data_IF_780511686926
#
_entry.id   IF_780511686926
#
_cell.length_a   1.000
_cell.length_b   1.000
_cell.length_c   1.000
_cell.angle_alpha   90.00
_cell.angle_beta   90.00
_cell.angle_gamma   90.00
#
_symmetry.space_group_name_H-M   'P 1'
#
loop_
_entity.id
_entity.type
_entity.pdbx_description
1 polymer ?
#
# COMPACT_ATOMS: atom_id res chain seq x y z
N UNK A 1 34.49 14.38 -2.53
CA UNK A 1 34.97 14.33 -1.09
C UNK A 1 34.16 15.21 -0.04
N UNK A 2 33.66 16.37 -0.77
CA UNK A 2 32.70 17.04 0.30
C UNK A 2 31.08 16.28 0.58
N UNK A 3 30.95 15.60 -0.01
CA UNK A 3 29.49 14.87 0.26
C UNK A 3 29.60 13.85 1.17
N UNK A 4 30.69 12.84 1.14
CA UNK A 4 31.18 12.16 1.88
C UNK A 4 31.54 12.55 3.64
N UNK A 5 31.75 13.83 3.60
CA UNK A 5 32.41 14.77 5.09
C UNK A 5 31.41 15.03 5.75
N UNK A 6 29.97 15.80 4.79
CA UNK A 6 29.31 16.46 5.33
C UNK A 6 27.61 15.39 5.52
N UNK A 7 27.94 14.61 5.09
CA UNK A 7 26.27 13.69 5.13
C UNK A 7 26.35 12.11 5.57
N UNK A 8 27.67 11.70 5.75
CA UNK A 8 28.79 10.32 6.22
C UNK A 8 28.14 9.67 4.85
N UNK A 9 28.33 8.10 4.85
CA UNK A 9 28.26 7.34 4.48
C UNK A 9 26.78 7.08 4.63
N UNK A 10 25.55 7.09 3.59
CA UNK A 10 24.48 6.63 3.89
C UNK A 10 24.55 4.47 4.34
N UNK A 11 25.54 4.13 4.08
CA UNK A 11 25.63 2.42 4.81
C UNK A 11 26.35 2.19 5.93
N UNK A 12 26.38 3.31 6.42
CA UNK A 12 27.49 3.01 7.78
C UNK A 12 26.39 3.38 9.25
N UNK A 13 25.35 3.68 8.58
CA UNK A 13 24.31 4.00 9.94
C UNK A 13 23.19 2.91 9.85
N UNK A 14 23.41 1.58 10.11
CA UNK A 14 22.17 1.04 9.97
C UNK A 14 21.47 0.60 11.17
N UNK A 15 20.10 1.28 11.25
CA UNK A 15 19.60 1.45 12.47
C UNK A 15 18.94 -0.09 12.78
N UNK A 16 19.60 -0.56 13.85
CA UNK A 16 18.74 -1.87 14.45
C UNK A 16 18.17 -0.99 15.35
N UNK A 17 17.07 -1.43 15.75
CA UNK A 17 16.39 -1.10 16.78
C UNK A 17 16.37 -2.73 17.54
N UNK A 18 16.47 -3.02 18.33
CA UNK A 18 16.39 -4.06 19.35
C UNK A 18 16.61 -3.66 20.71
N UNK A 19 15.23 -4.08 21.32
CA UNK A 19 14.83 -3.86 22.64
C UNK A 19 13.25 -3.60 23.01
N UNK A 20 12.69 -3.65 24.28
CA UNK A 20 11.63 -3.58 24.35
C UNK A 20 10.87 -2.64 23.24
N UNK A 21 9.57 -2.93 23.43
CA UNK A 21 8.58 -2.02 22.43
C UNK A 21 8.90 -0.53 23.30
N UNK A 22 9.37 0.58 21.83
CA UNK A 22 9.34 1.88 22.23
C UNK A 22 7.67 2.24 22.29
N UNK A 23 7.37 3.23 23.67
CA UNK A 23 6.31 4.14 24.19
C UNK A 23 6.85 5.56 23.91
N UNK A 24 5.44 6.02 23.32
CA UNK A 24 5.78 7.65 23.03
C UNK A 24 4.29 8.02 23.93
N UNK A 25 4.52 8.95 25.03
CA UNK A 25 3.16 9.38 25.63
C UNK A 25 2.25 10.69 24.30
N UNK A 26 1.35 10.42 24.08
CA UNK A 26 0.63 10.96 23.22
C UNK A 26 0.63 12.64 22.95
N UNK A 27 1.13 13.37 24.71
CA UNK A 27 1.18 14.09 24.59
C UNK A 27 2.64 14.81 24.15
N UNK A 28 3.68 13.81 24.09
CA UNK A 28 5.12 13.85 23.19
C UNK A 28 5.21 13.33 21.72
N UNK A 29 4.09 13.70 21.02
CA UNK A 29 3.52 13.13 19.48
C UNK A 29 4.03 14.16 18.75
N UNK A 30 5.32 13.70 17.61
CA UNK A 30 6.16 14.55 16.76
C UNK A 30 5.62 14.62 15.48
N UNK A 31 4.43 14.39 15.67
CA UNK A 31 2.94 14.30 14.48
C UNK A 31 2.03 15.41 14.79
N UNK A 32 1.29 15.64 13.53
CA UNK A 32 0.11 16.42 13.73
C UNK A 32 -1.23 15.76 13.66
N UNK A 33 -1.65 14.45 13.81
CA UNK A 33 -2.94 13.44 13.01
C UNK A 33 -3.41 13.86 14.25
N UNK A 34 -3.71 15.00 15.01
CA UNK A 34 -4.55 14.84 16.33
C UNK A 34 -5.88 15.09 16.26
N UNK A 35 -6.43 15.31 14.38
CA UNK A 35 -7.91 15.55 14.51
C UNK A 35 -8.65 13.80 13.92
N UNK A 36 -8.91 12.95 14.53
CA UNK A 36 -10.04 11.84 14.16
C UNK A 36 -11.16 11.92 14.07
N UNK A 37 -11.35 11.27 12.53
CA UNK A 37 -12.83 11.20 12.33
C UNK A 37 -13.37 9.81 11.39
N UNK A 38 -14.58 9.54 12.36
CA UNK A 38 -15.05 7.94 12.21
C UNK A 38 -15.96 7.87 11.08
N UNK A 39 -15.29 7.32 10.11
CA UNK A 39 -16.43 7.16 8.61
C UNK A 39 -17.29 5.67 8.65
N UNK A 40 -18.43 6.24 9.66
CA UNK A 40 -19.16 5.14 9.28
C UNK A 40 -20.57 4.98 8.49
N UNK A 41 -20.33 3.23 7.69
CA UNK A 41 -20.94 3.00 6.41
C UNK A 41 -21.10 1.58 6.26
N UNK A 42 -19.52 1.05 6.94
CA UNK A 42 -20.12 -0.13 6.49
C UNK A 42 -20.69 -0.80 7.83
N UNK A 43 -21.29 -2.21 7.52
CA UNK A 43 -22.19 -2.97 8.63
C UNK A 43 -21.61 -4.30 9.03
N UNK A 44 -20.40 -4.20 8.88
CA UNK A 44 -19.71 -5.85 8.93
C UNK A 44 -17.92 -5.40 8.29
N UNK A 45 -16.98 -6.62 8.50
CA UNK A 45 -15.92 -6.37 8.26
C UNK A 45 -15.38 -5.86 7.09
N UNK A 46 -14.43 -4.43 7.41
CA UNK A 46 -14.03 -3.72 5.92
C UNK A 46 -12.76 -4.66 5.67
N UNK A 47 -12.23 -5.11 4.47
CA UNK A 47 -11.51 -6.07 4.01
C UNK A 47 -10.17 -5.44 3.27
N UNK A 48 -10.68 -4.31 2.67
CA UNK A 48 -9.76 -3.13 1.55
C UNK A 48 -10.20 -2.04 1.32
N UNK A 49 -8.60 -0.98 1.51
CA UNK A 49 -8.88 0.20 1.20
C UNK A 49 -7.67 0.44 0.09
N UNK A 50 -8.62 1.44 -0.66
CA UNK A 50 -7.46 1.72 -2.00
C UNK A 50 -7.68 3.38 -2.37
N UNK A 51 -6.57 3.73 -2.30
CA UNK A 51 -6.26 5.43 -2.53
C UNK A 51 -6.90 5.43 -4.21
N UNK A 52 -7.66 5.98 -4.25
CA UNK A 52 -8.43 6.59 -5.54
C UNK A 52 -7.74 7.56 -6.33
N UNK A 53 -7.26 8.72 -5.30
CA UNK A 53 -6.45 9.61 -5.73
C UNK A 53 -6.19 10.80 -3.99
N UNK A 54 -5.89 11.62 -4.47
CA UNK A 54 -5.16 12.79 -3.52
C UNK A 54 -6.46 13.31 -2.61
N UNK A 55 -7.65 12.85 -2.55
CA UNK A 55 -8.60 13.60 -2.07
C UNK A 55 -9.88 12.22 -1.63
N UNK A 56 -9.76 10.98 -2.48
CA UNK A 56 -10.52 10.39 -2.60
C UNK A 56 -9.92 9.15 -1.78
N UNK A 57 -10.81 8.11 -0.97
CA UNK A 57 -10.50 6.54 -0.51
C UNK A 57 -11.58 5.92 -1.40
N UNK A 58 -11.40 4.35 -1.47
CA UNK A 58 -12.60 3.21 -1.56
C UNK A 58 -12.39 2.21 -0.34
N UNK A 59 -13.14 2.13 0.39
CA UNK A 59 -13.19 1.21 1.51
C UNK A 59 -14.28 0.07 0.70
N UNK A 60 -14.30 -1.11 1.02
CA UNK A 60 -14.64 -2.48 0.77
C UNK A 60 -14.69 -3.58 1.94
N UNK A 61 -15.82 -3.93 1.95
CA UNK A 61 -16.35 -5.15 2.78
C UNK A 61 -17.26 -6.78 2.86
N UNK A 62 -17.23 -7.37 3.68
CA UNK A 62 -18.20 -8.21 3.71
C UNK A 62 -19.09 -8.04 3.70
N UNK A 63 -20.04 -6.89 3.93
CA UNK A 63 -21.02 -6.09 4.16
C UNK A 63 -21.74 -5.69 2.06
N UNK A 64 -20.62 -6.43 1.41
CA UNK A 64 -20.95 -6.92 -0.20
C UNK A 64 -21.28 -4.99 -0.86
N UNK A 65 -20.53 -3.91 -0.05
CA UNK A 65 -20.49 -2.71 -0.37
C UNK A 65 -19.31 -2.03 -0.32
N UNK A 66 -19.00 -1.67 -1.58
CA UNK A 66 -17.72 -0.71 -1.46
C UNK A 66 -18.19 0.83 -1.57
N UNK A 67 -17.46 1.72 -0.58
CA UNK A 67 -18.03 2.74 -0.39
C UNK A 67 -16.82 3.72 -0.66
N UNK A 68 -17.15 4.91 -1.41
CA UNK A 68 -16.36 6.09 -1.77
C UNK A 68 -16.44 7.61 -0.64
N UNK A 69 -15.50 7.29 -0.41
CA UNK A 69 -15.25 8.50 0.82
C UNK A 69 -14.71 9.95 -0.09
N UNK A 70 -14.33 11.14 0.82
CA UNK A 70 -13.93 12.13 0.53
C UNK A 70 -13.22 12.54 1.90
N UNK A 71 -12.02 12.46 1.66
CA UNK A 71 -11.08 12.74 2.99
C UNK A 71 -10.81 13.99 3.23
N UNK A 72 -10.99 15.36 2.69
CA UNK A 72 -11.70 16.26 2.87
C UNK A 72 -12.67 16.61 4.24
N UNK A 73 -13.77 16.09 3.30
CA UNK A 73 -15.02 16.49 4.20
C UNK A 73 -15.00 14.86 5.43
N UNK A 74 -14.61 14.39 5.03
CA UNK A 74 -14.94 12.92 5.45
C UNK A 74 -16.55 11.88 4.98
N UNK A 75 -17.03 12.48 4.22
CA UNK A 75 -18.36 11.93 3.78
C UNK A 75 -18.27 11.34 2.73
N UNK A 76 -19.14 10.80 2.73
CA UNK A 76 -19.44 9.15 1.69
C UNK A 76 -19.83 10.06 0.67
N UNK A 77 -19.07 10.07 -0.76
CA UNK A 77 -19.59 10.17 -2.01
C UNK A 77 -20.53 9.51 -2.60
N UNK A 78 -20.33 8.54 -2.68
CA UNK A 78 -21.12 7.30 -3.20
C UNK A 78 -20.84 5.74 -2.44
N UNK A 79 -21.96 4.97 -2.89
CA UNK A 79 -21.95 3.83 -2.00
C UNK A 79 -22.33 2.67 -3.93
N UNK A 80 -21.28 1.89 -3.69
CA UNK A 80 -21.33 0.36 -5.09
C UNK A 80 -21.84 -0.09 -4.02
N UNK A 81 -23.13 -0.46 -4.42
CA UNK A 81 -24.00 -1.55 -4.57
C UNK A 81 -24.42 -2.72 -5.07
N UNK A 82 -24.31 -3.38 -5.32
CA UNK A 82 -24.89 -4.78 -6.25
C UNK A 82 -24.09 -6.16 -6.41
N UNK A 83 -23.34 -6.28 -5.69
CA UNK A 83 -22.49 -7.44 -5.43
C UNK A 83 -23.71 -8.52 -4.47
N UNK A 84 -23.66 -9.58 -4.99
CA UNK A 84 -24.61 -10.78 -3.76
C UNK A 84 -23.57 -11.40 -3.07
N UNK A 85 -22.33 -11.08 -2.46
CA UNK A 85 -21.50 -11.44 -1.81
C UNK A 85 -20.37 -10.78 -1.39
N UNK A 86 -19.14 -11.16 -0.13
CA UNK A 86 -18.44 -9.81 -0.13
C UNK A 86 -17.31 -9.12 -1.43
N UNK A 87 -16.65 -8.03 -1.29
CA UNK A 87 -16.08 -7.92 -2.03
C UNK A 87 -14.64 -8.26 -1.72
N UNK A 88 -14.17 -8.88 -2.87
CA UNK A 88 -12.80 -9.53 -2.07
C UNK A 88 -11.14 -9.06 -3.13
N UNK A 89 -12.01 -8.10 -3.97
CA UNK A 89 -10.73 -7.28 -4.39
C UNK A 89 -11.60 -6.36 -5.40
N UNK A 90 -10.65 -4.90 -5.53
CA UNK A 90 -10.71 -4.21 -6.26
C UNK A 90 -9.45 -3.32 -7.01
N UNK A 91 -9.25 -2.64 -7.99
CA UNK A 91 -8.96 -1.52 -8.83
C UNK A 91 -9.59 -0.33 -8.64
N UNK A 92 -8.57 0.19 -9.27
CA UNK A 92 -8.94 1.52 -10.43
C UNK A 92 -8.16 1.82 -11.62
N UNK A 93 -9.09 1.92 -12.47
CA UNK A 93 -8.66 1.91 -14.00
C UNK A 93 -8.28 3.53 -14.22
N UNK A 94 -7.67 4.32 -14.86
CA UNK A 94 -7.43 5.43 -15.06
C UNK A 94 -6.82 5.81 -17.02
N UNK A 95 -8.25 6.24 -17.34
CA UNK A 95 -8.13 5.82 -18.51
C UNK A 95 -7.13 7.03 -18.84
N UNK A 96 -5.90 6.53 -19.39
CA UNK A 96 -4.81 6.94 -19.98
C UNK A 96 -4.54 7.28 -21.36
N UNK A 97 -5.95 7.94 -21.99
CA UNK A 97 -6.13 7.62 -23.70
C UNK A 97 -7.12 9.13 -24.44
N UNK A 98 -5.82 10.12 -24.75
CA UNK A 98 -5.86 11.39 -25.15
C UNK A 98 -7.21 10.91 -26.03
N UNK A 99 -8.20 10.45 -26.32
CA UNK A 99 -9.47 10.53 -27.00
C UNK A 99 -10.82 10.60 -26.50
N UNK A 100 -11.05 10.94 -25.44
CA UNK A 100 -12.63 10.41 -24.70
C UNK A 100 -12.36 11.89 -24.01
N UNK A 101 -13.46 12.96 -24.52
CA UNK A 101 -13.83 13.94 -23.65
C UNK A 101 -15.23 13.32 -22.79
N UNK A 102 -15.03 13.81 -21.34
CA UNK A 102 -15.62 13.12 -19.93
C UNK A 102 -14.46 12.04 -19.69
N UNK A 103 -13.69 12.91 -18.71
CA UNK A 103 -12.57 11.75 -17.80
C UNK A 103 -14.09 11.19 -16.72
N UNK A 104 -13.65 9.65 -17.33
CA UNK A 104 -14.23 9.39 -15.90
C UNK A 104 -13.20 7.93 -15.55
N UNK A 105 -12.62 7.77 -14.38
CA UNK A 105 -11.60 7.57 -13.77
C UNK A 105 -13.23 6.09 -13.83
N UNK A 106 -12.53 4.93 -13.44
CA UNK A 106 -13.74 3.93 -13.23
C UNK A 106 -13.20 2.63 -11.83
N UNK A 107 -14.25 2.73 -11.00
CA UNK A 107 -13.83 1.48 -10.00
C UNK A 107 -13.99 0.24 -10.70
N UNK A 108 -13.02 -1.02 -10.57
CA UNK A 108 -13.36 -2.03 -10.87
C UNK A 108 -13.61 -2.67 -9.00
N UNK A 109 -14.72 -3.76 -9.21
CA UNK A 109 -14.42 -4.48 -8.12
C UNK A 109 -14.85 -5.99 -8.49
N UNK A 110 -14.08 -7.35 -7.44
CA UNK A 110 -14.28 -8.45 -7.80
C UNK A 110 -15.00 -9.13 -6.57
N UNK A 111 -15.62 -9.77 -6.53
CA UNK A 111 -16.65 -10.76 -5.20
C UNK A 111 -16.53 -12.12 -5.47
N UNK A 112 -16.65 -12.25 -4.06
CA UNK A 112 -17.29 -14.20 -3.79
C UNK A 112 -18.37 -14.46 -4.79
N UNK A 113 -18.84 -13.91 -5.47
CA UNK A 113 -19.96 -14.16 -6.03
C UNK A 113 -20.06 -14.07 -7.96
N UNK A 114 -18.26 -14.35 -7.81
CA UNK A 114 -18.02 -14.63 -9.55
C UNK A 114 -18.69 -13.72 -10.35
N UNK A 115 -18.89 -12.73 -9.70
CA UNK A 115 -19.01 -11.15 -10.63
C UNK A 115 -17.64 -10.01 -10.39
N UNK A 116 -17.34 -9.59 -11.90
CA UNK A 116 -16.75 -8.65 -11.63
C UNK A 116 -17.82 -7.10 -12.25
N UNK A 117 -17.93 -6.02 -11.37
CA UNK A 117 -18.56 -5.12 -11.70
C UNK A 117 -17.93 -3.53 -11.89
N UNK A 118 -17.81 -3.14 -12.89
CA UNK A 118 -17.63 -1.42 -12.91
C UNK A 118 -18.42 -0.19 -12.90
N UNK A 119 -17.65 0.48 -12.00
CA UNK A 119 -18.58 1.73 -11.44
C UNK A 119 -18.11 3.07 -12.09
N UNK A 120 -18.50 3.88 -11.83
CA UNK A 120 -18.47 5.22 -12.11
C UNK A 120 -18.05 5.84 -10.97
N UNK A 121 -16.93 6.46 -10.91
CA UNK A 121 -16.24 6.69 -9.36
C UNK A 121 -16.98 7.52 -8.92
N UNK A 122 -17.74 8.82 -9.65
CA UNK A 122 -18.26 10.04 -9.04
C UNK A 122 -19.82 9.57 -8.89
N UNK A 123 -20.57 8.67 -9.25
CA UNK A 123 -22.08 8.56 -9.71
C UNK A 123 -22.34 7.26 -8.53
N UNK A 124 -21.13 6.45 -8.63
CA UNK A 124 -21.71 5.21 -8.18
C UNK A 124 -22.44 4.53 -8.45
N UNK A 125 -22.54 4.46 -9.54
CA UNK A 125 -23.57 3.75 -10.84
C UNK A 125 -22.70 2.54 -11.29
N UNK A 126 -23.19 1.47 -11.39
CA UNK A 126 -22.19 0.23 -12.15
C UNK A 126 -22.91 0.42 -13.70
N UNK A 127 -21.50 0.54 -14.20
CA UNK A 127 -21.89 0.90 -15.92
C UNK A 127 -21.83 -0.61 -16.18
N UNK A 128 -21.06 -1.62 -16.00
CA UNK A 128 -21.40 -2.99 -16.51
C UNK A 128 -20.44 -4.23 -15.21
N UNK A 129 -21.68 -5.37 -15.14
CA UNK A 129 -21.89 -6.53 -14.65
C UNK A 129 -21.49 -7.92 -15.71
N UNK A 130 -20.17 -8.13 -15.44
CA UNK A 130 -19.20 -9.12 -15.84
C UNK A 130 -19.05 -10.44 -15.49
N UNK A 131 -19.82 -11.42 -15.74
CA UNK A 131 -20.16 -12.59 -15.35
C UNK A 131 -19.54 -14.08 -15.78
N UNK A 132 -18.35 -13.66 -17.17
CA UNK A 132 -17.72 -14.64 -17.26
C UNK A 132 -16.58 -15.39 -16.33
N UNK A 133 -16.74 -14.80 -15.21
CA UNK A 133 -15.87 -15.83 -14.39
C UNK A 133 -16.44 -17.57 -13.82
N UNK A 134 -16.02 -18.27 -13.59
CA UNK A 134 -16.78 -19.41 -13.25
C UNK A 134 -15.91 -19.95 -11.56
N UNK A 135 -15.55 -18.91 -11.34
CA UNK A 135 -15.32 -18.92 -9.63
C UNK A 135 -14.71 -17.67 -8.82
N UNK A 136 -14.90 -17.80 -7.88
CA UNK A 136 -14.33 -16.52 -6.54
C UNK A 136 -13.30 -16.05 -7.33
N UNK A 137 -13.01 -14.70 -7.73
CA UNK A 137 -12.48 -13.73 -8.03
C UNK A 137 -11.49 -13.23 -6.84
N UNK A 138 -10.46 -13.08 -6.50
CA UNK A 138 -9.52 -12.50 -5.46
C UNK A 138 -8.60 -11.43 -5.81
N UNK A 139 -8.06 -11.31 -6.46
CA UNK A 139 -6.97 -10.12 -7.13
C UNK A 139 -7.10 -9.58 -8.50
N UNK A 140 -6.67 -8.83 -9.11
CA UNK A 140 -6.38 -7.91 -10.09
C UNK A 140 -5.34 -7.95 -10.61
N UNK A 141 -4.52 -7.71 -11.60
CA UNK A 141 -3.06 -7.20 -12.17
C UNK A 141 -3.35 -6.15 -13.32
N UNK A 142 -3.00 -5.23 -13.47
CA UNK A 142 -3.20 -4.66 -14.75
C UNK A 142 -2.00 -4.40 -15.53
N UNK A 143 -1.77 -5.49 -16.54
CA UNK A 143 -0.38 -4.97 -17.47
C UNK A 143 -0.06 -3.47 -17.91
N UNK A 144 0.85 -2.87 -17.79
CA UNK A 144 1.50 -1.83 -18.58
C UNK A 144 1.73 -1.79 -20.27
N UNK A 145 1.82 -2.79 -20.56
CA UNK A 145 1.71 -2.56 -22.16
C UNK A 145 0.51 -1.85 -22.81
N UNK A 146 1.12 -1.10 -23.95
CA UNK A 146 0.26 -0.93 -24.93
C UNK A 146 -0.34 -2.30 -26.51
N UNK A 147 -0.98 -2.61 -26.24
CA UNK A 147 -2.41 -2.00 -25.36
C UNK A 147 -2.49 -2.72 -23.82
N UNK A 148 -3.24 -1.99 -23.13
CA UNK A 148 -3.60 -2.02 -21.63
C UNK A 148 -4.28 -3.69 -21.60
N UNK A 149 -4.15 -4.55 -20.68
CA UNK A 149 -4.62 -5.51 -20.31
C UNK A 149 -4.66 -5.89 -19.12
N UNK A 150 -5.91 -6.35 -18.57
CA UNK A 150 -6.19 -6.92 -16.97
C UNK A 150 -6.18 -8.46 -16.29
N UNK A 151 -5.83 -8.56 -15.70
CA UNK A 151 -5.52 -9.82 -15.42
C UNK A 151 -6.66 -10.08 -13.87
N UNK A 152 -7.33 -11.09 -14.10
CA UNK A 152 -8.34 -11.28 -12.84
C UNK A 152 -7.60 -12.48 -12.66
N UNK A 153 -7.62 -13.20 -11.76
CA UNK A 153 -7.07 -14.36 -10.87
C UNK A 153 -8.21 -14.85 -9.69
N UNK A 154 -8.69 -15.80 -9.55
CA UNK A 154 -8.82 -17.14 -7.86
C UNK A 154 -8.81 -18.24 -8.10
N UNK A 155 -10.35 -18.65 -8.74
CA UNK A 155 -10.24 -20.16 -8.92
C UNK A 155 -9.31 -20.06 -10.29
N UNK A 156 -9.98 -19.61 -11.50
CA UNK A 156 -9.66 -19.44 -12.92
C UNK A 156 -8.62 -18.43 -13.21
N UNK A 157 -7.73 -18.02 -13.99
CA UNK A 157 -7.55 -16.80 -14.26
C UNK A 157 -7.87 -16.24 -16.12
N UNK A 158 -8.45 -14.83 -15.52
CA UNK A 158 -9.04 -14.42 -17.00
C UNK A 158 -8.20 -13.35 -17.19
N UNK A 159 -7.90 -13.17 -18.55
CA UNK A 159 -7.46 -12.14 -19.26
C UNK A 159 -8.33 -10.95 -20.19
N UNK A 160 -8.08 -9.61 -20.02
CA UNK A 160 -8.99 -8.96 -20.35
C UNK A 160 -8.09 -7.77 -21.23
N UNK A 161 -9.16 -7.39 -22.13
CA UNK A 161 -8.27 -5.65 -22.35
C UNK A 161 -9.06 -4.82 -21.14
N UNK A 162 -8.28 -3.27 -21.76
CA UNK A 162 -8.96 -2.35 -21.20
C UNK A 162 -10.54 -1.98 -21.05
N UNK A 163 -10.92 -2.26 -21.64
CA UNK A 163 -12.79 -2.60 -21.45
C UNK A 163 -13.43 -3.54 -21.11
N UNK A 164 -12.48 -4.30 -20.55
CA UNK A 164 -12.76 -5.50 -19.84
C UNK A 164 -13.70 -6.49 -20.91
N UNK A 165 -13.23 -6.30 -21.97
CA UNK A 165 -13.76 -7.58 -22.74
C UNK A 165 -12.93 -9.10 -22.63
N UNK A 166 -13.52 -9.97 -22.51
CA UNK A 166 -12.98 -11.67 -22.60
C UNK A 166 -12.04 -11.73 -23.50
N UNK A 167 -10.27 -11.84 -23.19
CA UNK A 167 -9.44 -12.28 -24.39
C UNK A 167 -9.32 -13.77 -23.84
N UNK A 168 -8.97 -13.92 -22.98
CA UNK A 168 -8.48 -15.44 -22.79
C UNK A 168 -8.64 -15.84 -21.39
N UNK A 169 -9.42 -17.45 -21.29
CA UNK A 169 -9.81 -17.67 -19.71
C UNK A 169 -8.70 -19.27 -19.56
N UNK A 170 -8.35 -19.10 -18.74
CA UNK A 170 -7.57 -20.06 -17.98
C UNK A 170 -7.95 -20.86 -17.03
N UNK A 171 -7.93 -22.40 -16.93
CA UNK A 171 -8.77 -22.80 -15.59
C UNK A 171 -7.94 -23.64 -15.04
N UNK A 172 -7.70 -23.55 -13.59
CA UNK A 172 -6.27 -24.08 -13.16
C UNK A 172 -7.25 -25.59 -12.53
N UNK A 173 -6.63 -26.86 -13.06
CA UNK A 173 -7.42 -28.00 -11.94
C UNK A 173 -6.80 -28.19 -10.46
N UNK A 174 -6.46 -27.04 -9.70
CA UNK A 174 -6.11 -27.04 -8.63
C UNK A 174 -7.67 -26.86 -7.40
N UNK A 175 -7.16 -26.72 -6.64
CA UNK A 175 -8.27 -26.51 -5.45
C UNK A 175 -7.66 -25.16 -4.76
N UNK A 176 -6.86 -25.06 -5.29
CA UNK A 176 -5.90 -23.86 -4.27
C UNK A 176 -6.24 -22.44 -5.03
N UNK A 177 -6.80 -21.23 -4.19
CA UNK A 177 -6.60 -19.87 -4.14
C UNK A 177 -5.76 -19.41 -4.72
N UNK A 178 -5.82 -18.75 -5.74
CA UNK A 178 -4.68 -17.40 -6.33
C UNK A 178 -5.25 -16.26 -5.49
N UNK A 179 -4.46 -16.10 -4.70
CA UNK A 179 -4.68 -14.66 -3.83
C UNK A 179 -3.80 -13.15 -3.91
N UNK A 180 -2.73 -13.42 -4.80
CA UNK A 180 -1.77 -12.12 -5.65
C UNK A 180 -1.36 -12.81 -6.98
N UNK A 181 -1.27 -11.72 -8.09
CA UNK A 181 -0.62 -12.02 -9.51
C UNK A 181 -0.38 -11.02 -9.65
N UNK A 182 0.76 -11.13 -10.30
CA UNK A 182 1.72 -9.59 -10.65
C UNK A 182 1.92 -10.00 -12.33
N UNK A 183 1.78 -8.56 -13.10
CA UNK A 183 2.84 -9.09 -14.58
C UNK A 183 3.75 -8.81 -14.26
N UNK A 184 4.37 -9.39 -15.08
CA UNK A 184 6.12 -10.07 -15.62
C UNK A 184 6.40 -9.57 -17.22
N UNK A 185 6.98 -8.34 -16.92
CA UNK A 185 6.49 -7.75 -18.71
C UNK A 185 5.64 -7.96 -19.28
N UNK A 186 5.35 -7.53 -20.41
CA UNK A 186 4.83 -7.68 -21.52
C UNK A 186 3.95 -8.87 -21.73
N UNK A 187 3.97 -10.36 -21.53
CA UNK A 187 3.82 -11.40 -22.02
C UNK A 187 3.96 -12.44 -20.84
N UNK A 188 4.09 -12.53 -19.68
CA UNK A 188 4.23 -13.18 -18.53
C UNK A 188 3.27 -12.95 -16.71
N UNK A 189 2.48 -13.74 -16.33
CA UNK A 189 1.78 -13.16 -15.44
C UNK A 189 2.66 -14.21 -13.72
N UNK A 190 2.83 -13.46 -12.91
CA UNK A 190 3.16 -14.63 -11.89
C UNK A 190 2.30 -14.95 -10.91
N UNK A 191 1.67 -15.49 -10.37
CA UNK A 191 0.59 -16.03 -9.47
C UNK A 191 1.45 -16.72 -8.07
N UNK A 192 1.08 -16.33 -7.11
CA UNK A 192 0.73 -16.62 -5.52
C UNK A 192 -0.15 -17.62 -5.14
N UNK A 193 -0.12 -18.74 -4.42
CA UNK A 193 -1.47 -19.37 -3.98
C UNK A 193 -1.13 -19.81 -2.75
N UNK A 194 -1.60 -20.11 -1.99
CA UNK A 194 -1.47 -20.81 -0.51
C UNK A 194 -0.43 -21.98 -0.66
N UNK A 195 -0.03 -22.26 -1.50
CA UNK A 195 1.12 -23.23 -1.89
C UNK A 195 2.78 -22.38 -1.63
N UNK A 196 3.44 -23.15 -1.55
CA UNK A 196 4.67 -22.16 -1.14
C UNK A 196 5.72 -22.32 -2.77
N UNK A 197 4.65 -22.71 -3.83
CA UNK A 197 5.58 -22.41 -5.32
C UNK A 197 4.63 -21.43 -6.06
N UNK A 198 5.48 -20.53 -6.80
CA UNK A 198 4.68 -19.56 -7.37
C UNK A 198 4.80 -20.11 -8.47
N UNK A 199 3.32 -19.69 -9.51
CA UNK A 199 3.27 -20.46 -10.60
C UNK A 199 3.72 -19.14 -11.60
N UNK A 200 4.32 -19.84 -13.21
CA UNK A 200 4.26 -18.51 -14.05
C UNK A 200 3.50 -19.24 -15.01
N UNK A 201 3.04 -18.20 -15.58
CA UNK A 201 1.91 -18.39 -16.70
C UNK A 201 2.33 -17.27 -18.07
N UNK A 202 2.49 -18.13 -19.46
CA UNK A 202 2.75 -16.85 -20.91
C UNK A 202 0.85 -16.34 -20.49
N UNK A 203 0.83 -15.09 -21.24
CA UNK A 203 -0.21 -14.78 -21.81
C UNK A 203 -0.06 -14.38 -23.00
N UNK A 204 -1.06 -14.34 -23.82
CA UNK A 204 -0.96 -14.01 -25.42
C UNK A 204 -0.96 -12.84 -25.65
N UNK A 205 0.29 -12.51 -26.49
CA UNK A 205 0.54 -11.04 -26.77
C UNK A 205 -0.59 -10.68 -28.34
N UNK A 206 -1.55 -9.84 -28.11
CA UNK A 206 -2.08 -9.35 -28.89
C UNK A 206 -1.33 -8.64 -29.80
N UNK A 207 -0.85 -9.54 -30.76
CA UNK A 207 -0.30 -8.98 -31.96
C UNK A 207 -1.04 -9.68 -32.82
N UNK A 208 -1.30 -8.96 -34.13
CA UNK A 208 -2.47 -8.60 -35.33
C UNK A 208 -2.42 -9.40 -36.20
N UNK A 209 -1.45 -10.61 -36.40
CA UNK A 209 -1.44 -11.23 -37.49
C UNK A 209 -1.39 -13.02 -37.65
N UNK A 210 -1.31 -13.90 -36.50
CA UNK A 210 -1.05 -15.20 -36.27
C UNK A 210 -2.22 -15.72 -34.92
N UNK A 211 -2.37 -17.14 -36.03
CA UNK A 211 -3.36 -17.25 -34.95
C UNK A 211 -2.96 -18.47 -34.34
N UNK A 212 -1.83 -18.31 -33.35
CA UNK A 212 -1.29 -18.82 -32.14
C UNK A 212 -2.15 -18.95 -30.87
N UNK A 213 -2.82 -19.54 -30.44
CA UNK A 213 -3.50 -19.68 -29.10
C UNK A 213 -3.64 -18.39 -28.55
N UNK A 214 -4.65 -18.23 -28.49
CA UNK A 214 -5.39 -17.34 -27.41
C UNK A 214 -5.69 -17.88 -26.33
N UNK A 215 -4.63 -18.70 -25.46
CA UNK A 215 -4.62 -18.88 -24.47
C UNK A 215 -3.34 -19.36 -23.42
N UNK A 216 -3.31 -18.77 -21.96
CA UNK A 216 -3.14 -18.53 -20.82
C UNK A 216 -2.06 -20.02 -20.85
N UNK A 217 -1.12 -20.28 -20.79
CA UNK A 217 -0.03 -21.42 -20.46
C UNK A 217 0.63 -21.93 -19.27
N UNK A 218 0.85 -22.71 -18.60
CA UNK A 218 1.55 -22.85 -17.10
C UNK A 218 3.16 -22.92 -18.01
N UNK A 219 3.95 -21.90 -17.85
CA UNK A 219 5.16 -21.58 -18.42
C UNK A 219 6.25 -22.29 -17.13
N UNK A 220 6.07 -22.16 -15.84
CA UNK A 220 7.30 -22.53 -15.16
C UNK A 220 6.48 -22.68 -13.78
N UNK A 221 7.57 -23.62 -12.57
CA UNK A 221 6.82 -23.25 -11.09
C UNK A 221 8.12 -22.67 -10.96
N UNK A 222 8.21 -21.72 -9.36
CA UNK A 222 9.38 -21.23 -8.62
C UNK A 222 9.09 -21.99 -7.33
N UNK A 223 10.06 -22.95 -6.95
CA UNK A 223 9.99 -23.65 -5.50
C UNK A 223 11.08 -22.93 -4.54
N UNK A 224 11.07 -21.97 -4.30
CA UNK A 224 12.23 -21.21 -3.08
C UNK A 224 11.74 -20.93 -1.52
N UNK A 225 10.27 -20.94 -1.69
CA UNK A 225 9.80 -20.69 0.02
C UNK A 225 9.26 -21.99 0.36
N UNK A 226 9.50 -22.21 1.90
CA UNK A 226 9.28 -23.42 2.33
C UNK A 226 7.53 -23.49 3.07
N UNK A 227 7.01 -22.34 2.99
CA UNK A 227 5.49 -22.05 3.11
C UNK A 227 5.23 -21.44 2.13
N UNK A 228 3.26 -21.02 2.81
CA UNK A 228 2.58 -20.39 1.68
C UNK A 228 3.41 -19.03 1.35
N UNK A 229 2.93 -18.24 0.60
CA UNK A 229 3.27 -17.30 -0.26
C UNK A 229 2.58 -16.54 0.07
N UNK A 230 3.35 -15.22 1.05
CA UNK A 230 1.42 -14.14 1.55
C UNK A 230 2.15 -12.97 0.49
N UNK A 231 2.84 -12.22 0.12
CA UNK A 231 2.78 -11.49 -0.57
C UNK A 231 3.80 -11.31 -1.69
N UNK A 232 3.13 -10.91 -2.82
CA UNK A 232 3.71 -10.90 -4.44
C UNK A 232 4.16 -9.78 -4.57
N UNK A 233 4.97 -9.19 -5.28
CA UNK A 233 5.29 -7.66 -5.53
C UNK A 233 6.06 -7.32 -6.59
N UNK A 234 6.24 -6.50 -7.65
CA UNK A 234 6.77 -6.11 -8.68
C UNK A 234 7.86 -4.78 -8.29
N UNK A 235 8.86 -4.91 -8.22
CA UNK A 235 10.18 -3.66 -7.66
C UNK A 235 10.36 -3.26 -8.70
N UNK A 236 10.47 -3.38 -9.84
CA UNK A 236 10.98 -2.47 -11.26
C UNK A 236 10.69 -3.42 -12.29
N UNK A 237 10.81 -3.34 -13.57
CA UNK A 237 10.73 -4.27 -14.58
C UNK A 237 11.66 -4.98 -14.61
N UNK A 238 12.96 -4.83 -14.53
CA UNK A 238 14.13 -5.80 -14.03
C UNK A 238 13.65 -7.07 -12.96
N UNK A 239 12.96 -6.72 -12.38
CA UNK A 239 13.15 -8.06 -10.41
C UNK A 239 11.31 -7.44 -9.54
N UNK A 240 11.33 -8.47 -9.42
CA UNK A 240 9.92 -8.72 -8.21
C UNK A 240 10.45 -9.30 -6.71
N UNK A 241 9.54 -9.15 -6.59
CA UNK A 241 9.91 -10.31 -5.01
C UNK A 241 8.43 -10.69 -4.49
N UNK A 242 9.16 -12.15 -3.66
CA UNK A 242 7.68 -12.36 -3.13
C UNK A 242 8.10 -12.68 -1.23
N UNK A 243 7.19 -12.94 -0.75
CA UNK A 243 7.54 -13.11 0.83
C UNK A 243 6.60 -13.81 1.20
N UNK A 244 7.50 -14.95 2.12
CA UNK A 244 6.22 -15.81 2.54
C UNK A 244 5.74 -16.05 4.03
N UNK A 245 5.28 -16.91 4.82
CA UNK A 245 4.45 -17.37 5.86
C UNK A 245 5.98 -17.87 6.83
N UNK A 246 6.93 -18.36 6.16
CA UNK A 246 8.70 -18.82 6.83
C UNK A 246 9.26 -17.39 7.05
N UNK A 247 8.68 -16.43 6.56
CA UNK A 247 9.94 -14.71 6.93
C UNK A 247 10.40 -14.64 5.70
N UNK A 248 10.86 -15.44 4.79
CA UNK A 248 11.84 -15.65 3.60
C UNK A 248 11.12 -14.29 2.97
N UNK A 249 12.04 -13.88 2.01
CA UNK A 249 11.76 -12.28 0.90
C UNK A 249 12.65 -13.15 -0.08
N UNK A 250 12.05 -13.20 -1.42
CA UNK A 250 13.14 -13.48 -2.37
C UNK A 250 13.01 -12.55 -3.16
N UNK A 251 13.74 -11.69 -3.60
CA UNK A 251 14.48 -11.56 -5.26
C UNK A 251 14.21 -12.16 -6.42
N UNK A 252 13.77 -11.85 -7.42
CA UNK A 252 13.54 -12.82 -8.83
C UNK A 252 13.55 -11.68 -9.48
N UNK A 253 14.45 -12.15 -10.82
CA UNK A 253 14.68 -11.47 -12.09
C UNK A 253 13.38 -11.96 -13.25
N UNK A 254 12.89 -10.89 -13.83
CA UNK A 254 11.80 -10.58 -14.24
C UNK A 254 11.82 -11.71 -16.13
N UNK A 255 13.54 -11.39 -16.41
CA UNK A 255 14.09 -11.87 -17.45
C UNK A 255 13.94 -13.39 -17.56
N UNK A 256 14.61 -14.72 -16.49
CA UNK A 256 15.24 -15.41 -16.56
C UNK A 256 14.27 -16.47 -15.78
N UNK A 257 13.07 -15.40 -14.64
CA UNK A 257 12.55 -16.49 -13.74
C UNK A 257 13.49 -16.64 -12.47
N UNK A 258 14.57 -16.77 -11.88
CA UNK A 258 15.60 -17.00 -11.32
C UNK A 258 15.77 -15.94 -10.00
N UNK A 259 15.42 -17.12 -8.80
CA UNK A 259 15.61 -15.95 -7.66
C UNK A 259 17.45 -15.57 -7.69
N UNK A 260 17.59 -14.49 -7.41
CA UNK A 260 18.51 -13.91 -7.31
C UNK A 260 19.24 -13.61 -6.10
N UNK A 261 18.40 -12.94 -5.14
CA UNK A 261 18.36 -12.48 -3.53
C UNK A 261 17.37 -13.53 -2.84
N UNK A 262 18.40 -13.59 -1.31
CA UNK A 262 17.28 -14.26 -0.15
C UNK A 262 17.56 -12.85 1.00
N UNK A 263 16.55 -12.39 1.18
CA UNK A 263 16.88 -11.64 2.45
C UNK A 263 15.48 -12.69 3.46
N UNK A 264 15.79 -12.48 4.97
CA UNK A 264 15.36 -12.69 6.19
C UNK A 264 15.26 -14.53 6.13
N UNK A 265 16.45 -14.99 5.51
CA UNK A 265 16.05 -16.60 5.26
C UNK A 265 17.19 -16.77 5.90
N UNK A 266 16.28 -18.01 6.77
CA UNK A 266 17.00 -18.70 7.64
C UNK A 266 17.67 -20.35 7.52
N UNK A 267 18.56 -21.21 7.01
CA UNK A 267 18.82 -22.57 6.67
C UNK A 267 18.03 -23.92 7.38
N UNK A 268 18.34 -23.14 8.84
CA UNK A 268 17.45 -24.18 10.18
C UNK A 268 16.45 -23.67 10.82
N UNK A 269 15.38 -23.86 9.81
CA UNK A 269 14.04 -22.97 10.27
C UNK A 269 13.53 -24.51 11.33
N UNK A 270 13.60 -25.38 11.13
CA UNK A 270 13.41 -26.82 11.89
C UNK A 270 13.74 -26.77 13.49
N UNK A 271 14.62 -26.00 14.26
CA UNK A 271 15.59 -26.20 15.51
C UNK A 271 15.40 -24.94 16.50
N UNK A 272 13.97 -23.79 16.03
CA UNK A 272 14.14 -23.02 17.05
C UNK A 272 13.16 -23.40 17.92
N UNK A 273 13.40 -23.52 19.16
CA UNK A 273 12.29 -24.12 20.17
C UNK A 273 11.12 -23.20 20.59
N UNK A 274 12.17 -21.82 20.68
CA UNK A 274 11.19 -20.15 20.94
C UNK A 274 10.85 -19.72 19.46
N UNK A 275 9.78 -19.80 19.82
CA UNK A 275 8.86 -19.17 19.09
C UNK A 275 8.82 -17.81 18.78
N UNK A 276 9.81 -17.05 19.43
CA UNK A 276 10.96 -15.61 18.57
C UNK A 276 11.77 -16.46 17.47
N UNK A 277 11.20 -15.83 16.03
CA UNK A 277 11.63 -16.08 14.71
C UNK A 277 12.05 -17.13 14.13
N UNK A 278 11.88 -17.19 12.57
CA UNK A 278 11.14 -16.13 11.88
C UNK A 278 9.64 -15.94 12.00
N UNK A 279 9.47 -14.86 12.35
CA UNK A 279 8.07 -14.21 12.30
C UNK A 279 7.94 -14.24 10.47
N UNK A 280 6.58 -14.47 10.42
CA UNK A 280 5.62 -14.35 9.10
C UNK A 280 5.82 -12.81 8.65
N UNK A 281 6.23 -13.04 7.41
CA UNK A 281 5.93 -11.77 6.65
C UNK A 281 4.86 -11.63 5.95
N UNK A 282 4.09 -10.41 6.23
CA UNK A 282 2.02 -9.96 6.49
C UNK A 282 2.36 -9.08 5.01
N UNK A 283 2.68 -8.09 4.80
CA UNK A 283 3.08 -6.91 4.33
C UNK A 283 4.45 -6.81 3.14
N UNK A 284 4.12 -6.51 2.06
CA UNK A 284 5.42 -6.42 1.37
C UNK A 284 4.96 -4.71 0.69
N UNK A 285 5.84 -3.87 0.77
CA UNK A 285 5.95 -2.44 0.15
C UNK A 285 7.45 -2.35 -0.79
N UNK A 286 6.78 -1.69 -2.09
CA UNK A 286 7.94 -1.25 -2.74
C UNK A 286 8.23 0.00 -2.97
N UNK A 287 9.21 1.28 -2.54
CA UNK A 287 9.48 2.51 -2.43
C UNK A 287 10.44 2.49 -3.79
N UNK A 288 10.32 3.89 -4.22
CA UNK A 288 11.47 4.35 -4.82
C UNK A 288 11.95 3.77 -6.43
N UNK A 289 11.24 2.10 -6.09
CA UNK A 289 11.46 1.24 -7.47
C UNK A 289 12.54 0.60 -6.85
N UNK A 290 13.31 0.35 -5.83
CA UNK A 290 14.32 -0.34 -5.09
C UNK A 290 13.88 -0.55 -3.49
N UNK A 291 13.54 -0.14 -3.07
CA UNK A 291 13.43 -0.28 -1.47
C UNK A 291 12.58 -1.35 -1.24
N UNK A 292 12.83 -2.39 -0.77
CA UNK A 292 11.64 -3.17 -0.36
C UNK A 292 11.10 -3.42 1.74
N UNK A 293 10.18 -2.59 1.45
CA UNK A 293 9.42 -2.76 3.00
C UNK A 293 8.81 -4.37 3.55
N UNK A 294 9.42 -4.60 4.32
CA UNK A 294 8.49 -6.16 4.76
C UNK A 294 8.02 -5.66 6.05
N UNK A 295 6.77 -5.85 6.45
CA UNK A 295 6.05 -6.13 7.64
C UNK A 295 6.46 -7.91 8.02
N UNK A 296 6.97 -8.16 9.66
CA UNK A 296 8.30 -9.19 9.61
C UNK A 296 7.19 -9.18 10.90
N UNK A 297 6.49 -10.24 11.49
CA UNK A 297 5.86 -10.13 12.78
C UNK A 297 5.54 -9.04 13.31
N UNK A 298 5.93 -8.90 14.35
CA UNK A 298 5.75 -7.53 15.47
C UNK A 298 6.73 -6.19 15.22
N UNK A 299 7.57 -6.33 14.16
CA UNK A 299 8.33 -5.40 13.17
C UNK A 299 8.55 -5.30 11.74
N UNK A 300 9.04 -4.52 11.05
CA UNK A 300 9.47 -4.46 9.80
C UNK A 300 10.56 -3.92 9.55
N UNK A 301 11.39 -4.42 8.21
CA UNK A 301 12.72 -4.21 7.86
C UNK A 301 12.42 -4.10 6.45
N UNK A 302 13.66 -2.79 6.10
CA UNK A 302 13.85 -2.56 5.11
C UNK A 302 15.35 -2.96 4.31
N UNK A 303 14.96 -3.19 3.12
CA UNK A 303 15.89 -3.49 2.39
C UNK A 303 16.37 -3.10 0.85
N UNK A 304 17.43 -2.81 0.60
CA UNK A 304 17.88 -2.48 -0.65
C UNK A 304 17.81 -3.64 -1.64
N UNK A 305 16.52 -3.58 -2.93
CA UNK A 305 17.12 -4.87 -3.81
C UNK A 305 18.05 -4.21 -4.80
N UNK A 306 18.70 -3.96 -4.75
CA UNK A 306 20.06 -3.47 -5.76
C UNK A 306 21.54 -4.34 -5.57
N UNK A 307 21.77 -4.09 -4.17
CA UNK A 307 22.96 -5.21 -3.57
C UNK A 307 22.73 -6.75 -3.65
N UNK A 308 23.19 -7.15 -3.46
CA UNK A 308 23.42 -8.83 -2.91
C UNK A 308 23.82 -9.17 -1.90
N UNK A 309 24.81 -8.70 -0.86
CA UNK A 309 24.89 -9.63 0.29
C UNK A 309 23.89 -8.53 1.94
N UNK A 310 24.73 -9.64 2.97
CA UNK A 310 24.10 -8.64 4.80
C UNK A 310 24.13 -7.92 5.02
N UNK A 311 24.67 -6.61 3.83
CA UNK A 311 24.88 -5.68 4.24
C UNK A 311 23.85 -4.70 3.48
N UNK A 312 22.42 -5.55 2.88
CA UNK A 312 21.22 -4.85 2.58
C UNK A 312 20.00 -4.48 3.21
N UNK A 313 20.04 -4.57 4.42
CA UNK A 313 19.13 -4.31 5.61
C UNK A 313 19.18 -2.72 6.13
N UNK A 314 18.76 -1.98 5.67
CA UNK A 314 19.17 -0.53 5.74
C UNK A 314 18.82 0.13 7.31
N UNK A 315 17.46 -0.58 7.43
CA UNK A 315 16.83 -0.26 8.74
C UNK A 315 15.87 -1.94 8.77
N UNK A 316 16.21 -1.86 10.23
CA UNK A 316 15.33 -2.96 11.05
C UNK A 316 14.80 -2.32 12.30
N UNK A 317 13.66 -2.61 12.85
CA UNK A 317 12.70 -2.28 14.17
C UNK A 317 12.49 -3.90 14.15
N UNK A 318 12.60 -4.77 14.93
CA UNK A 318 11.95 -5.91 15.21
C UNK A 318 10.71 -6.29 16.50
N UNK A 319 11.13 -5.04 17.28
CA UNK A 319 9.89 -4.60 18.25
C UNK A 319 9.05 -3.82 18.11
N UNK A 320 8.78 -3.30 16.70
CA UNK A 320 8.06 -2.12 16.49
C UNK A 320 6.36 -1.71 17.24
N UNK A 321 6.20 -2.89 17.53
CA UNK A 321 4.60 -3.33 18.42
C UNK A 321 4.63 -4.28 18.98
N UNK A 322 3.73 -4.94 20.05
CA UNK A 322 3.61 -5.64 20.69
C UNK A 322 2.83 -6.39 20.30
N UNK A 323 2.14 -7.02 19.51
CA UNK A 323 1.63 -7.80 18.26
C UNK A 323 2.07 -7.44 16.49
N UNK A 324 2.03 -8.96 15.75
CA UNK A 324 2.11 -8.61 14.69
C UNK A 324 2.09 -7.33 14.02
N UNK A 325 2.73 -6.78 12.84
CA UNK A 325 2.27 -5.98 11.80
C UNK A 325 1.46 -6.37 11.08
N UNK A 326 0.25 -5.73 10.39
CA UNK A 326 -0.14 -6.10 9.08
C UNK A 326 -0.15 -5.35 8.02
N UNK A 327 -0.07 -4.21 8.26
CA UNK A 327 0.48 -3.58 6.86
C UNK A 327 1.54 -2.27 7.62
N UNK A 328 2.15 -1.46 6.35
CA UNK A 328 3.03 -0.30 6.03
C UNK A 328 2.10 0.61 5.12
N UNK A 329 2.74 1.61 5.64
CA UNK A 329 2.25 2.70 4.46
C UNK A 329 3.08 4.22 4.48
N UNK A 330 3.46 4.68 3.28
CA UNK A 330 4.19 5.78 3.32
C UNK A 330 3.49 7.21 3.32
N UNK A 331 3.57 7.84 4.41
CA UNK A 331 2.80 9.00 4.61
C UNK A 331 3.31 10.56 4.13
N UNK A 332 2.18 11.46 4.01
CA UNK A 332 3.11 12.64 3.76
C UNK A 332 4.19 12.89 2.52
N UNK A 333 4.44 12.02 1.36
CA UNK A 333 5.43 11.66 0.35
C UNK A 333 6.42 11.38 1.14
N UNK A 334 6.25 10.43 1.46
CA UNK A 334 7.49 9.44 2.68
C UNK A 334 8.07 10.15 3.78
N UNK A 335 7.35 11.54 3.98
CA UNK A 335 8.34 12.07 5.50
C UNK A 335 7.98 11.29 6.97
N UNK A 336 6.70 10.24 6.25
CA UNK A 336 5.92 9.03 7.72
C UNK A 336 6.12 7.79 7.01
N UNK A 337 6.49 6.61 7.60
CA UNK A 337 6.60 5.21 7.41
C UNK A 337 5.53 5.05 8.10
N UNK A 338 4.41 4.44 8.26
CA UNK A 338 3.03 4.12 9.19
C UNK A 338 3.01 2.45 9.15
N UNK A 339 2.54 1.91 10.47
CA UNK A 339 2.91 0.57 10.56
C UNK A 339 1.56 0.34 11.87
N UNK A 340 0.24 -0.78 10.76
CA UNK A 340 -0.30 -1.17 11.58
C UNK A 340 -0.35 -2.54 12.23
N UNK A 341 -0.98 -2.82 13.27
CA UNK A 341 -0.67 -3.89 13.99
C UNK A 341 -1.80 -4.09 14.42
N UNK A 342 -1.84 -5.92 14.85
CA UNK A 342 -3.07 -6.54 15.34
C UNK A 342 -3.33 -6.06 17.17
N UNK A 343 -2.05 -5.12 17.71
CA UNK A 343 -2.15 -4.83 18.69
C UNK A 343 -3.33 -3.50 18.84
N UNK A 344 -3.98 -2.98 17.61
CA UNK A 344 -5.05 -1.88 17.83
C UNK A 344 -4.05 -0.43 17.09
N UNK A 345 -3.04 -0.55 17.56
CA UNK A 345 -2.60 0.75 17.45
C UNK A 345 -2.12 0.87 15.77
N UNK A 346 -1.81 1.97 15.11
CA UNK A 346 -0.96 3.00 13.89
C UNK A 346 0.42 3.50 14.23
N UNK A 347 1.25 3.41 14.09
CA UNK A 347 2.79 3.85 14.81
C UNK A 347 3.33 4.62 13.60
N UNK A 348 3.48 5.86 13.69
CA UNK A 348 4.81 6.72 13.03
C UNK A 348 5.86 6.82 13.19
N UNK A 349 6.61 6.22 12.23
CA UNK A 349 8.03 6.43 12.11
C UNK A 349 9.01 7.77 10.97
N UNK A 350 10.03 8.22 11.32
CA UNK A 350 10.82 9.18 10.46
C UNK A 350 11.99 9.15 10.75
N UNK A 351 12.61 9.70 9.83
CA UNK A 351 14.09 10.13 9.66
C UNK A 351 14.54 11.35 10.81
N UNK A 352 13.97 11.79 11.18
CA UNK A 352 14.04 13.14 11.74
C UNK A 352 13.58 12.60 13.49
N UNK A 353 14.69 12.70 14.35
CA UNK A 353 14.20 12.58 15.99
C UNK A 353 13.36 13.44 16.71
N UNK A 354 12.41 13.75 17.18
CA UNK A 354 12.15 13.94 17.96
C UNK A 354 12.33 14.77 19.05
N UNK A 355 13.16 16.05 18.50
CA UNK A 355 14.20 16.85 19.56
C UNK A 355 13.46 16.90 20.92
N UNK A 356 13.95 16.91 21.55
CA UNK A 356 13.21 17.18 23.15
C UNK A 356 13.61 18.52 23.69
N UNK A 357 14.83 18.76 23.22
CA UNK A 357 15.24 19.99 23.62
C UNK A 357 14.65 21.22 22.91
N UNK A 358 14.19 21.13 21.76
CA UNK A 358 13.70 22.48 21.01
C UNK A 358 12.61 22.55 21.29
N UNK A 359 11.67 21.83 21.35
CA UNK A 359 10.11 21.97 22.29
C UNK A 359 10.34 22.59 23.24
N UNK A 360 11.09 22.46 24.61
CA UNK A 360 11.52 23.70 25.47
C UNK A 360 11.73 25.18 25.32
N UNK A 361 12.61 25.45 24.31
CA UNK A 361 13.66 26.42 24.18
C UNK A 361 12.80 27.53 23.04
N UNK A 362 11.78 27.02 21.98
CA UNK A 362 11.14 27.37 21.27
C UNK A 362 9.85 28.24 21.24
N UNK A 363 9.92 29.43 20.92
CA UNK A 363 8.40 30.56 20.85
C UNK A 363 7.37 30.55 20.41
N UNK A 364 6.18 29.91 20.48
CA UNK A 364 5.27 29.88 19.27
C UNK A 364 4.99 30.50 17.40
N UNK A 365 5.85 31.58 17.84
CA UNK A 365 6.21 31.93 16.61
C UNK A 365 7.18 31.80 15.17
N UNK A 366 8.22 30.87 16.04
CA UNK A 366 8.94 30.20 15.28
C UNK A 366 8.89 28.91 14.73
N UNK A 367 8.02 28.12 14.97
CA UNK A 367 6.81 27.19 14.60
C UNK A 367 6.47 27.66 13.69
N UNK A 368 5.70 28.81 13.37
CA UNK A 368 5.30 28.96 12.03
C UNK A 368 5.97 29.81 11.37
N UNK A 369 7.04 30.02 11.58
CA UNK A 369 8.55 30.56 10.61
C UNK A 369 9.26 29.30 9.97
N UNK A 370 9.26 28.10 11.31
CA UNK A 370 10.53 26.93 10.33
C UNK A 370 9.31 26.38 9.63
N UNK A 371 7.70 25.65 9.84
CA UNK A 371 6.67 25.37 9.09
C UNK A 371 6.85 26.27 7.50
N UNK A 372 7.13 27.18 7.56
CA UNK A 372 7.14 28.06 5.96
C UNK A 372 8.32 28.35 5.56
N UNK A 373 9.91 27.67 6.49
CA UNK A 373 10.71 27.53 5.45
C UNK A 373 10.93 26.88 5.14
N UNK A 374 10.22 25.30 5.40
CA UNK A 374 10.04 23.88 4.93
C UNK A 374 9.06 23.86 3.87
N UNK A 375 8.13 24.98 3.64
CA UNK A 375 7.44 24.87 2.31
C UNK A 375 8.23 25.37 1.06
N UNK A 376 9.68 25.55 1.67
CA UNK A 376 10.51 25.71 -0.50
C UNK A 376 10.55 24.63 -0.94
N UNK A 377 9.97 24.68 -2.21
CA UNK A 377 9.81 23.91 -3.30
C UNK A 377 10.96 22.93 -3.27
N UNK A 378 9.96 21.57 -2.33
CA UNK A 378 10.66 20.31 -1.95
C UNK A 378 10.66 19.46 -3.35
N UNK A 379 10.71 19.83 -4.56
CA UNK A 379 10.95 19.07 -5.50
C UNK A 379 12.04 17.98 -5.78
N UNK A 380 13.07 18.39 -4.51
CA UNK A 380 14.46 17.52 -4.65
C UNK A 380 14.85 16.52 -3.86
N UNK A 381 14.03 17.04 -2.70
CA UNK A 381 14.26 15.64 -1.62
C UNK A 381 13.52 14.32 -1.70
N UNK A 382 14.46 13.58 -2.60
CA UNK A 382 14.10 12.15 -3.05
C UNK A 382 14.98 11.58 -2.20
N UNK A 383 14.70 11.71 -0.87
CA UNK A 383 15.28 10.70 0.24
C UNK A 383 14.30 9.97 1.46
N UNK A 384 14.60 8.68 1.15
CA UNK A 384 13.71 7.81 2.37
C UNK A 384 14.16 8.31 3.47
N UNK A 385 13.71 8.45 4.66
CA UNK A 385 14.44 8.74 5.85
C UNK A 385 15.03 7.87 6.69
N UNK A 386 16.24 8.50 6.89
CA UNK A 386 16.71 7.27 8.02
C UNK A 386 17.87 8.27 8.53
N UNK A 387 18.32 7.78 9.77
CA UNK A 387 17.84 6.57 10.66
C UNK A 387 16.42 6.83 10.88
N UNK A 388 15.40 5.63 11.12
CA UNK A 388 14.05 5.93 11.78
C UNK A 388 13.90 5.88 13.22
N UNK A 389 13.38 6.46 13.74
CA UNK A 389 12.74 7.27 14.92
C UNK A 389 11.32 7.38 15.41
N UNK A 390 10.43 6.18 16.27
CA UNK A 390 9.31 6.76 16.56
C UNK A 390 8.90 8.08 16.98
N UNK A 391 7.92 8.00 15.93
CA UNK A 391 7.83 10.01 16.58
C UNK A 391 5.97 9.74 16.66
N UNK A 392 5.51 9.10 16.89
CA UNK A 392 4.15 9.50 17.32
C UNK A 392 3.33 8.13 17.40
N UNK A 393 1.98 7.84 18.16
CA UNK A 393 1.20 6.66 18.26
C UNK A 393 0.24 6.81 17.98
N UNK A 394 -1.20 6.49 17.47
CA UNK A 394 -2.24 6.68 17.09
C UNK A 394 -3.36 5.34 17.74
N UNK A 395 -3.75 6.02 18.67
CA UNK A 395 -4.86 4.33 19.47
C UNK A 395 -5.99 5.12 19.24
N UNK A 396 -6.99 4.76 18.26
CA UNK A 396 -8.07 5.04 18.27
C UNK A 396 -9.24 3.48 17.04
N UNK A 397 -7.96 2.56 17.21
CA UNK A 397 -9.73 1.30 16.67
C UNK A 397 -9.24 0.21 18.63
N UNK A 398 -10.34 -0.10 18.62
CA UNK A 398 -10.26 -0.86 20.14
C UNK A 398 -9.88 -2.53 19.45
N UNK A 399 -9.66 -2.91 18.08
CA UNK A 399 -9.46 -3.80 17.73
C UNK A 399 -8.59 -4.11 16.52
N UNK A 400 -7.84 -5.29 16.16
CA UNK A 400 -6.53 -5.36 15.08
C UNK A 400 -7.13 -4.60 13.74
N UNK A 401 -6.03 -3.59 13.44
CA UNK A 401 -6.06 -2.59 12.45
C UNK A 401 -5.34 -3.20 11.25
N UNK A 402 -6.57 -3.54 10.21
CA UNK A 402 -5.61 -4.40 9.39
C UNK A 402 -5.09 -3.73 7.94
N UNK A 403 -5.09 -2.32 7.79
CA UNK A 403 -4.15 -1.40 7.02
C UNK A 403 -4.61 -0.20 7.12
N UNK A 404 -3.62 0.32 6.51
CA UNK A 404 -3.13 2.39 6.65
C UNK A 404 -3.16 2.37 5.05
N UNK A 405 -4.09 3.38 4.50
CA UNK A 405 -3.58 4.40 3.36
C UNK A 405 -3.73 5.47 3.24
N UNK A 406 -2.56 5.84 2.62
CA UNK A 406 -2.44 7.97 2.39
C UNK A 406 -3.27 8.24 2.10
N UNK A 407 -4.13 10.00 2.07
CA UNK A 407 -5.19 10.16 1.58
C UNK A 407 -4.72 11.90 1.25
N UNK A 408 -3.36 11.91 0.63
CA UNK A 408 -2.84 12.80 -0.08
C UNK A 408 -2.23 14.13 0.99
N UNK A 409 -3.06 15.01 0.95
CA UNK A 409 -2.29 16.10 1.98
C UNK A 409 -3.10 16.36 2.88
N UNK A 410 -4.24 16.10 3.40
CA UNK A 410 -5.33 15.86 4.35
C UNK A 410 -4.90 14.99 5.39
N UNK A 411 -4.31 13.54 5.27
CA UNK A 411 -3.37 12.75 6.19
C UNK A 411 -3.81 11.25 5.75
N UNK A 412 -4.18 10.47 6.86
CA UNK A 412 -4.17 8.93 6.45
C UNK A 412 -4.99 8.26 6.92
N UNK A 413 -5.67 6.83 6.48
CA UNK A 413 -7.42 6.57 6.96
C UNK A 413 -6.36 5.54 7.30
N UNK A 414 -6.58 4.55 7.84
CA UNK A 414 -6.56 3.12 8.58
C UNK A 414 -8.26 2.76 8.61
N UNK A 415 -8.21 1.22 9.15
CA UNK A 415 -9.17 0.37 9.00
C UNK A 415 -9.41 -0.78 9.97
N UNK A 416 -10.35 -1.52 10.84
CA UNK A 416 -9.81 -2.65 11.56
C UNK A 416 -11.09 -4.25 11.23
N UNK A 417 -11.02 -5.10 12.16
CA UNK A 417 -11.73 -5.99 11.61
C UNK A 417 -13.45 -6.14 12.14
N UNK A 418 -13.52 -4.61 12.82
CA UNK A 418 -15.06 -4.47 13.15
C UNK A 418 -15.41 -3.47 12.13
N UNK A 419 -14.68 -3.37 11.45
CA UNK A 419 -15.71 -2.39 10.45
C UNK A 419 -15.32 -1.07 10.52
N UNK A 420 -14.74 -0.64 11.71
CA UNK A 420 -14.52 0.70 11.87
C UNK A 420 -13.19 1.38 10.48
N UNK A 421 -13.88 2.45 10.33
CA UNK A 421 -12.76 3.27 9.02
C UNK A 421 -12.27 4.15 9.72
N UNK A 422 -10.99 4.80 10.29
CA UNK A 422 -10.95 6.10 10.94
C UNK A 422 -9.88 6.64 9.75
N UNK A 423 -10.26 8.05 9.77
CA UNK A 423 -9.91 9.43 9.17
C UNK A 423 -8.57 10.16 9.58
N UNK A 424 -7.43 10.31 9.92
CA UNK A 424 -6.67 10.46 10.34
C UNK A 424 -6.01 12.10 9.79
N UNK A 425 -6.36 12.89 10.28
CA UNK A 425 -6.06 14.63 9.95
C UNK A 425 -4.80 15.28 10.28
N UNK A 426 -4.17 15.43 9.82
CA UNK A 426 -2.93 17.01 10.02
C UNK A 426 -4.02 18.47 10.52
N UNK A 427 -4.05 18.32 11.93
CA UNK A 427 -4.25 19.74 12.17
C UNK A 427 -3.76 21.21 11.97
N UNK A 428 -2.25 20.70 11.74
CA UNK A 428 -1.83 22.04 11.29
C UNK A 428 -1.98 22.45 9.77
N UNK A 429 -2.67 21.84 8.80
CA UNK A 429 -2.96 22.16 7.34
C UNK A 429 -4.18 22.68 7.51
N UNK A 430 -5.08 21.89 8.51
CA UNK A 430 -6.17 22.37 8.06
C UNK A 430 -6.72 23.71 8.92
N UNK A 431 -5.85 24.26 9.83
CA UNK A 431 -6.19 26.02 10.66
C UNK A 431 -4.85 26.56 9.56
N UNK A 432 -4.07 26.43 9.09
CA UNK A 432 -3.64 27.49 7.69
C UNK A 432 -4.59 27.30 6.83
N UNK A 433 -5.74 26.26 6.18
CA UNK A 433 -6.57 26.00 5.60
C UNK A 433 -7.36 27.31 5.86
N UNK A 434 -8.25 27.03 7.41
CA UNK A 434 -9.46 27.91 7.78
C UNK A 434 -8.84 29.14 7.95
N UNK A 435 -7.31 29.68 8.33
CA UNK A 435 -7.11 31.28 8.16
C UNK A 435 -7.13 31.58 6.75
N UNK A 436 -6.42 31.16 5.65
CA UNK A 436 -6.69 31.66 4.44
C UNK A 436 -8.24 31.61 3.93
N UNK A 437 -9.19 31.10 4.33
CA UNK A 437 -10.01 30.95 4.03
C UNK A 437 -10.84 32.18 4.62
N UNK A 438 -10.32 32.46 5.89
CA UNK A 438 -10.75 33.40 6.89
C UNK A 438 -10.25 34.93 5.74
N UNK A 439 -8.63 35.18 6.00
CA UNK A 439 -8.63 36.34 5.16
C UNK A 439 -8.63 36.26 3.45
N UNK A 440 -9.25 35.19 2.96
CA UNK A 440 -10.17 35.92 1.38
C UNK A 440 -11.34 36.20 1.86
N UNK A 441 -12.05 35.98 2.66
CA UNK A 441 -13.57 36.33 3.83
C UNK A 441 -13.30 37.85 3.66
N UNK A 442 -12.49 37.72 4.68
CA UNK A 442 -12.29 39.47 5.22
C UNK A 442 -12.00 40.11 4.18
N UNK A 443 -10.84 40.36 3.12
CA UNK A 443 -10.94 40.59 1.85
C UNK A 443 -11.61 40.97 0.61
N UNK A 444 -12.81 40.27 0.88
CA UNK A 444 -14.21 40.45 0.30
C UNK A 444 -14.57 41.48 0.66
N UNK A 445 -14.76 41.30 2.24
CA UNK A 445 -15.83 42.16 2.53
C UNK A 445 -14.87 43.65 3.30
N UNK A 446 -13.81 44.09 2.08
CA UNK A 446 -13.17 45.12 2.04
C UNK A 446 -12.46 45.45 4.07
N UNK A 447 -12.16 44.31 4.55
CA UNK A 447 -11.37 44.31 5.63
C UNK A 447 -9.64 44.30 5.22
N UNK A 448 -9.37 45.55 4.48
CA UNK A 448 -7.72 45.14 4.47
C UNK A 448 -6.93 45.70 5.68
N UNK A 449 -6.07 44.81 6.76
CA UNK A 449 -4.94 44.94 7.26
C UNK A 449 -4.04 46.36 7.12
N UNK A 450 -4.62 47.41 6.50
CA UNK A 450 -4.37 48.89 6.93
C UNK A 450 -5.02 49.50 7.90
N UNK A 451 -4.24 49.71 8.93
CA UNK A 451 -4.29 50.43 9.68
C UNK A 451 -3.94 49.92 11.30
N UNK A 452 -2.68 49.26 11.53
CA UNK A 452 -1.61 49.93 13.04
C UNK A 452 -0.13 49.91 12.76
#
# INVERSE_FOLDING_TARGET
>A
MLRRLLFGNPYETRTEIEGVVQEIDDNESGHNFDEVQILSGHNDIVDLIINIDDQRILTTGQDKKGIVWDCKTGKMVCELVGHKRAITAAIIIRKYLDSIEDFSDVIVTASSDEAIKIWDVLTGRCKRTITEHKGTVKCFSIGRSEPCVVITAGQDICLWDASFNLLAIFQRNSLDYIHSAIFVKTDRIVVATDQPTLVVYNVPTLNDDDDVSQQITECKKLLPHRESVTALTLVSDAIFTSASMDGGIIIWTTHRLVATRKFNHYDNFMNITDHTYPYSVQHLMVAESHYVLAAIGCGFAIFDARFDDSKKCIARVTNAHHSQVTALALLNKGKYLATASLDGTVRLWSGVPLDKDVAQKEQPMLKSLLSRLFERNLSEVKRFPLPLHLVGQCYAHSNSVKGITECGNEGFVSFDNDGLVILWKDSLKKRLGDDKAIRMVLEKLGWNKTNS
#
